data_IF_957572440402
#
_entry.id   IF_957572440402
#
_cell.length_a   1.000
_cell.length_b   1.000
_cell.length_c   1.000
_cell.angle_alpha   90.00
_cell.angle_beta   90.00
_cell.angle_gamma   90.00
#
_symmetry.space_group_name_H-M   'P 1'
#
loop_
_entity.id
_entity.type
_entity.pdbx_description
1 polymer ?
#
# COMPACT_ATOMS: atom_id res chain seq x y z
N UNK A 1 45.22 56.58 -35.54
CA UNK A 1 46.72 56.52 -34.37
C UNK A 1 46.05 56.12 -33.32
N UNK A 2 47.38 54.88 -33.13
CA UNK A 2 47.83 54.67 -31.73
C UNK A 2 46.51 54.30 -30.51
N UNK A 3 46.83 52.98 -30.11
CA UNK A 3 47.81 51.82 -29.56
C UNK A 3 47.68 52.40 -27.78
N UNK A 4 47.30 52.18 -26.76
CA UNK A 4 47.77 51.27 -26.01
C UNK A 4 46.69 51.29 -24.50
N UNK A 5 47.00 50.31 -23.52
CA UNK A 5 47.34 49.15 -23.03
C UNK A 5 47.06 49.32 -21.63
N UNK A 6 46.37 48.99 -20.87
CA UNK A 6 47.18 47.15 -19.81
C UNK A 6 46.16 47.22 -18.83
N UNK A 7 45.75 45.77 -19.00
CA UNK A 7 45.88 44.57 -18.52
C UNK A 7 45.60 44.39 -16.79
N UNK A 8 45.10 43.55 -16.27
CA UNK A 8 44.81 42.94 -14.89
C UNK A 8 43.66 41.73 -15.20
N UNK A 9 43.93 40.81 -15.30
CA UNK A 9 44.46 39.46 -14.15
C UNK A 9 42.95 39.23 -13.23
N UNK A 10 42.66 37.77 -13.13
CA UNK A 10 42.63 36.42 -13.74
C UNK A 10 41.94 35.57 -12.50
N UNK A 11 41.90 34.30 -12.83
CA UNK A 11 41.05 33.83 -11.82
C UNK A 11 40.07 32.58 -11.89
N UNK A 12 39.67 31.51 -12.64
CA UNK A 12 38.97 30.89 -11.90
C UNK A 12 38.12 29.88 -13.05
N UNK A 13 38.96 28.77 -12.69
CA UNK A 13 37.72 27.69 -13.61
C UNK A 13 37.55 26.90 -12.70
N UNK A 14 35.82 26.73 -12.87
CA UNK A 14 35.22 26.23 -12.14
C UNK A 14 33.63 25.88 -12.09
N UNK A 15 34.00 24.43 -13.52
CA UNK A 15 33.48 23.32 -14.06
C UNK A 15 32.44 22.94 -13.22
N UNK A 16 31.55 23.56 -12.39
CA UNK A 16 30.34 22.24 -11.78
C UNK A 16 30.04 21.69 -12.83
N UNK A 17 30.47 20.11 -12.81
CA UNK A 17 29.97 18.66 -13.12
C UNK A 17 29.04 19.13 -13.50
N UNK A 18 27.42 18.89 -14.13
CA UNK A 18 26.32 18.57 -13.56
C UNK A 18 26.49 16.88 -13.32
N UNK A 19 25.36 16.72 -12.21
CA UNK A 19 25.25 15.47 -11.94
C UNK A 19 24.63 14.08 -13.43
N UNK A 20 25.21 13.22 -13.63
CA UNK A 20 25.10 12.39 -14.35
C UNK A 20 23.59 12.14 -14.89
N UNK A 21 23.19 12.73 -16.41
CA UNK A 21 21.42 12.56 -16.51
C UNK A 21 21.32 10.64 -16.59
N UNK A 22 20.36 10.63 -15.54
CA UNK A 22 20.01 9.01 -15.49
C UNK A 22 19.57 8.81 -16.88
N UNK A 23 20.18 7.76 -17.85
CA UNK A 23 20.16 7.55 -18.63
C UNK A 23 18.83 6.90 -19.20
N UNK A 24 17.81 7.38 -19.67
CA UNK A 24 16.54 7.54 -20.23
C UNK A 24 16.16 5.87 -20.53
N UNK A 25 15.42 5.03 -19.90
CA UNK A 25 15.45 3.42 -20.70
C UNK A 25 15.18 3.30 -22.09
N UNK A 26 15.37 3.19 -22.51
CA UNK A 26 15.09 2.59 -24.16
C UNK A 26 13.64 2.17 -24.48
N UNK A 27 12.96 1.80 -25.09
CA UNK A 27 11.83 1.62 -25.23
C UNK A 27 11.92 -0.27 -25.13
N UNK A 28 12.95 -0.13 -25.38
CA UNK A 28 12.94 -2.00 -25.19
C UNK A 28 13.22 -2.52 -23.51
N UNK A 29 14.10 -1.67 -22.97
CA UNK A 29 13.82 -1.83 -21.47
C UNK A 29 12.27 -1.31 -20.82
N UNK A 30 11.47 -0.58 -21.27
CA UNK A 30 10.08 -0.25 -20.08
C UNK A 30 9.47 -1.54 -20.73
N UNK A 31 9.39 -2.33 -22.26
CA UNK A 31 9.02 -3.64 -22.13
C UNK A 31 9.04 -5.01 -21.84
N UNK A 32 10.76 -4.84 -20.92
CA UNK A 32 11.51 -6.16 -20.64
C UNK A 32 10.69 -5.68 -18.84
N UNK A 33 10.89 -4.83 -18.10
CA UNK A 33 10.43 -4.25 -17.13
C UNK A 33 8.79 -4.42 -16.80
N UNK A 34 8.31 -4.53 -17.55
CA UNK A 34 6.57 -4.91 -17.88
C UNK A 34 6.40 -6.34 -17.85
N UNK A 35 7.24 -7.32 -18.72
CA UNK A 35 7.02 -8.54 -19.11
C UNK A 35 7.48 -9.39 -17.32
N UNK A 36 8.80 -8.77 -17.05
CA UNK A 36 9.28 -9.16 -15.28
C UNK A 36 8.05 -8.68 -14.43
N UNK A 37 7.57 -7.36 -14.45
CA UNK A 37 6.50 -7.89 -13.32
C UNK A 37 5.07 -8.45 -13.65
N UNK A 38 4.79 -8.59 -14.86
CA UNK A 38 3.61 -10.03 -15.33
C UNK A 38 3.54 -10.75 -14.78
N UNK A 39 5.06 -11.44 -15.13
CA UNK A 39 5.59 -12.95 -14.38
C UNK A 39 5.81 -13.41 -13.18
N UNK A 40 6.01 -11.85 -12.36
CA UNK A 40 6.01 -11.84 -10.69
C UNK A 40 4.56 -11.73 -10.20
N UNK A 41 3.66 -10.90 -10.55
CA UNK A 41 2.21 -11.00 -10.54
C UNK A 41 1.41 -12.65 -10.63
N UNK A 42 1.92 -13.02 -11.70
CA UNK A 42 1.42 -14.40 -12.00
C UNK A 42 1.84 -15.59 -11.09
N UNK A 43 3.31 -15.46 -11.15
CA UNK A 43 4.11 -16.14 -10.02
C UNK A 43 3.41 -15.92 -8.42
N UNK A 44 2.81 -15.10 -7.69
CA UNK A 44 2.27 -14.64 -6.90
C UNK A 44 0.98 -15.41 -6.74
N UNK A 45 0.24 -14.60 -7.54
CA UNK A 45 -1.54 -15.09 -7.96
C UNK A 45 -1.38 -17.20 -8.17
N UNK A 46 -0.59 -18.10 -8.28
CA UNK A 46 -0.47 -19.20 -8.48
C UNK A 46 -0.18 -20.11 -7.25
N UNK A 47 0.12 -19.38 -5.96
CA UNK A 47 0.78 -19.69 -5.09
C UNK A 47 -0.44 -20.38 -3.99
N UNK A 48 -0.18 -21.70 -3.56
CA UNK A 48 -1.25 -22.19 -3.01
C UNK A 48 -1.81 -21.09 -1.81
N UNK A 49 -3.11 -20.77 -1.05
CA UNK A 49 -3.30 -20.07 -0.56
C UNK A 49 -3.76 -20.87 1.07
N UNK A 50 -2.01 -20.46 1.45
CA UNK A 50 -1.91 -21.27 2.58
C UNK A 50 -0.34 -21.75 2.96
N UNK A 51 0.96 -21.37 2.24
CA UNK A 51 1.70 -21.80 2.48
C UNK A 51 2.50 -20.23 2.72
N UNK A 52 2.29 -19.36 3.97
CA UNK A 52 3.00 -18.44 4.19
C UNK A 52 3.40 -18.71 5.78
N UNK A 53 4.88 -19.19 5.93
CA UNK A 53 5.57 -19.41 6.87
C UNK A 53 6.14 -17.96 7.26
N UNK A 54 5.17 -17.22 8.06
CA UNK A 54 6.04 -16.16 8.71
C UNK A 54 7.33 -15.95 9.50
N UNK A 55 8.59 -15.53 9.76
CA UNK A 55 9.66 -15.15 10.77
C UNK A 55 8.54 -15.36 12.15
N UNK A 56 8.60 -15.77 13.16
CA UNK A 56 8.01 -15.43 14.96
C UNK A 56 8.97 -14.26 14.77
N UNK A 57 8.78 -13.55 15.78
CA UNK A 57 9.58 -12.87 16.92
C UNK A 57 9.22 -13.46 18.20
N UNK A 58 10.19 -13.40 18.89
CA UNK A 58 10.16 -14.27 19.93
C UNK A 58 9.80 -13.84 21.54
N UNK A 59 9.04 -14.82 21.58
CA UNK A 59 8.72 -15.23 23.10
C UNK A 59 8.59 -13.82 23.86
N UNK A 60 6.92 -13.51 25.13
CA UNK A 60 6.61 -13.30 26.07
C UNK A 60 5.63 -13.72 26.59
N UNK A 61 5.65 -14.96 27.90
CA UNK A 61 4.82 -15.86 27.92
C UNK A 61 3.74 -14.90 28.97
N UNK A 62 2.23 -15.34 28.92
CA UNK A 62 1.50 -15.17 29.87
C UNK A 62 0.03 -16.13 29.69
N UNK A 63 -0.06 -17.27 30.51
CA UNK A 63 -1.10 -17.57 30.78
C UNK A 63 -2.46 -16.78 31.72
N UNK A 64 -3.43 -17.02 30.61
CA UNK A 64 -4.57 -16.17 31.89
C UNK A 64 -6.06 -16.68 30.76
N UNK A 65 -6.71 -17.81 31.69
CA UNK A 65 -8.00 -17.76 30.78
C UNK A 65 -9.18 -17.30 31.12
N UNK A 66 -9.87 -17.89 30.18
CA UNK A 66 -11.25 -17.25 30.05
C UNK A 66 -12.09 -16.87 29.40
N UNK A 67 -12.78 -17.55 28.47
CA UNK A 67 -14.25 -17.61 28.07
C UNK A 67 -14.25 -17.73 26.62
N UNK A 68 -14.82 -19.22 26.65
CA UNK A 68 -14.84 -19.58 25.26
C UNK A 68 -15.89 -19.28 24.43
N UNK A 69 -15.97 -18.77 23.46
CA UNK A 69 -17.07 -18.96 22.32
C UNK A 69 -15.87 -18.56 21.15
N UNK A 70 -15.55 -20.10 20.24
CA UNK A 70 -15.19 -19.76 19.19
C UNK A 70 -15.39 -18.75 18.13
N UNK A 71 -15.55 -17.40 17.97
CA UNK A 71 -15.31 -16.70 17.24
C UNK A 71 -15.43 -16.75 16.04
N UNK A 72 -16.70 -17.35 14.71
CA UNK A 72 -16.35 -17.90 13.72
C UNK A 72 -15.27 -16.96 12.98
N UNK A 73 -14.22 -17.15 13.04
CA UNK A 73 -12.92 -16.44 12.28
C UNK A 73 -13.33 -17.08 10.29
N UNK A 74 -12.58 -15.85 9.66
CA UNK A 74 -12.86 -15.84 8.30
C UNK A 74 -11.16 -16.78 7.84
N UNK A 75 -11.60 -17.67 7.05
CA UNK A 75 -10.44 -18.36 7.13
C UNK A 75 -8.81 -17.97 6.52
N UNK A 76 -8.18 -18.86 6.72
CA UNK A 76 -6.59 -18.15 7.39
C UNK A 76 -6.48 -16.99 8.14
N UNK A 77 -7.51 -16.62 8.79
CA UNK A 77 -7.32 -15.48 9.99
C UNK A 77 -6.91 -16.36 11.36
N UNK A 78 -6.21 -15.30 12.30
CA UNK A 78 -6.13 -16.09 13.79
C UNK A 78 -6.76 -14.27 14.27
N UNK A 79 -6.72 -14.42 15.54
CA UNK A 79 -6.77 -13.44 16.50
C UNK A 79 -5.11 -12.73 17.40
N UNK A 80 -5.57 -11.24 16.95
CA UNK A 80 -4.56 -11.02 17.68
C UNK A 80 -4.85 -10.23 18.88
N UNK A 81 -4.44 -9.82 19.85
CA UNK A 81 -4.11 -8.75 21.05
C UNK A 81 -4.24 -7.56 20.89
N UNK A 82 -4.74 -6.44 20.72
CA UNK A 82 -4.65 -5.18 21.15
C UNK A 82 -4.95 -4.92 22.36
N UNK A 83 -4.56 -3.74 22.96
CA UNK A 83 -4.91 -2.47 24.16
C UNK A 83 -6.69 -2.20 24.11
N UNK A 84 -7.14 -2.48 23.08
CA UNK A 84 -8.64 -2.48 22.59
C UNK A 84 -9.87 -3.61 22.17
N UNK A 85 -8.91 -4.49 22.66
CA UNK A 85 -9.06 -6.11 22.82
C UNK A 85 -8.97 -7.02 21.53
N UNK A 86 -9.39 -8.20 20.93
CA UNK A 86 -8.99 -8.86 20.23
C UNK A 86 -9.20 -7.80 18.46
N UNK A 87 -8.41 -8.54 17.55
CA UNK A 87 -8.69 -7.93 16.06
C UNK A 87 -8.61 -9.57 15.43
N UNK A 88 -9.46 -9.75 14.29
CA UNK A 88 -8.79 -10.96 13.56
C UNK A 88 -8.01 -10.72 12.24
N UNK A 89 -7.38 -11.47 12.07
CA UNK A 89 -5.65 -11.27 11.02
C UNK A 89 -5.21 -11.88 10.59
N UNK A 90 -4.89 -12.01 8.83
CA UNK A 90 -4.22 -13.06 8.16
C UNK A 90 -2.92 -12.11 7.68
N UNK A 91 -1.85 -12.90 7.69
CA UNK A 91 -0.62 -12.11 7.59
C UNK A 91 0.12 -12.98 6.16
N UNK A 92 0.62 -12.56 5.63
CA UNK A 92 1.32 -13.13 4.50
C UNK A 92 2.61 -12.70 3.95
N UNK A 93 4.07 -13.49 3.85
CA UNK A 93 5.25 -12.99 3.51
C UNK A 93 5.06 -13.50 2.03
N UNK A 94 6.02 -12.65 1.42
CA UNK A 94 5.97 -13.13 0.22
C UNK A 94 7.73 -12.61 -0.31
N UNK A 95 8.61 -13.68 -0.34
CA UNK A 95 10.26 -13.21 -1.09
C UNK A 95 9.67 -12.37 -2.38
N UNK A 96 10.85 -11.14 -2.07
CA UNK A 96 10.89 -10.19 -3.13
C UNK A 96 12.44 -9.61 -3.82
N UNK A 97 12.89 -10.54 -4.16
CA UNK A 97 14.60 -10.07 -4.78
C UNK A 97 14.18 -8.90 -5.65
N UNK A 98 13.22 -8.25 -5.83
CA UNK A 98 13.35 -6.88 -6.49
C UNK A 98 13.87 -5.80 -5.46
N UNK A 99 15.09 -6.02 -6.04
CA UNK A 99 16.18 -4.79 -4.98
C UNK A 99 15.94 -3.39 -6.54
N UNK A 100 15.23 -2.96 -6.31
CA UNK A 100 14.14 -1.96 -6.23
C UNK A 100 15.07 -0.26 -6.62
N UNK A 101 15.82 -0.09 -7.04
CA UNK A 101 16.48 1.07 -7.12
C UNK A 101 14.92 2.53 -7.18
N UNK A 102 14.73 2.88 -5.92
CA UNK A 102 13.96 3.40 -5.04
C UNK A 102 14.10 4.91 -5.43
N UNK A 103 15.74 5.23 -6.38
CA UNK A 103 15.92 6.65 -6.71
C UNK A 103 15.57 6.74 -7.88
N UNK A 104 15.06 5.78 -8.97
CA UNK A 104 14.29 6.72 -10.12
C UNK A 104 13.01 7.03 -9.73
N UNK A 105 12.18 6.11 -8.78
CA UNK A 105 11.13 6.45 -8.72
C UNK A 105 11.30 7.97 -7.59
N UNK A 106 12.12 8.31 -6.66
CA UNK A 106 12.24 9.25 -6.29
C UNK A 106 12.06 10.26 -6.98
N UNK A 107 12.77 10.36 -8.02
CA UNK A 107 13.21 11.50 -8.94
C UNK A 107 11.71 11.60 -9.69
N UNK A 108 11.00 10.79 -9.88
CA UNK A 108 10.38 10.94 -10.94
C UNK A 108 8.75 11.58 -9.96
N UNK A 109 8.79 10.97 -9.47
CA UNK A 109 7.40 11.18 -8.38
C UNK A 109 7.36 12.34 -7.08
N UNK A 110 8.53 12.58 -6.97
CA UNK A 110 8.88 13.83 -6.41
C UNK A 110 8.71 13.92 -4.91
N UNK A 111 9.08 11.89 -4.29
CA UNK A 111 9.17 11.62 -3.36
C UNK A 111 10.89 11.44 -2.31
N UNK A 112 10.86 11.79 -1.19
CA UNK A 112 12.09 11.01 -0.82
C UNK A 112 12.37 9.86 -0.82
N UNK A 113 14.03 9.80 -1.05
CA UNK A 113 13.75 8.33 -1.31
C UNK A 113 13.77 7.54 0.17
N UNK A 114 14.11 8.07 0.99
CA UNK A 114 13.75 7.57 2.55
C UNK A 114 12.27 7.10 2.88
N UNK A 115 11.45 7.90 2.29
CA UNK A 115 10.00 7.81 2.31
C UNK A 115 9.17 6.86 1.62
N UNK A 116 10.00 6.22 0.87
CA UNK A 116 9.86 5.51 -0.35
C UNK A 116 10.59 3.76 -0.17
N UNK A 117 11.62 3.90 1.34
CA UNK A 117 11.99 2.55 1.86
C UNK A 117 10.80 2.06 2.23
N UNK A 118 9.68 2.26 2.63
CA UNK A 118 8.57 1.69 3.29
C UNK A 118 7.42 1.59 3.00
N UNK A 119 6.79 1.85 1.64
CA UNK A 119 5.51 2.25 1.09
C UNK A 119 4.60 1.55 1.76
N UNK A 120 3.44 1.37 2.32
CA UNK A 120 2.42 1.24 2.72
C UNK A 120 1.26 0.80 1.91
N UNK A 121 0.83 0.23 0.85
CA UNK A 121 -0.13 0.13 -0.03
C UNK A 121 -1.42 -0.33 0.87
N UNK A 122 -2.50 0.42 0.43
CA UNK A 122 -3.35 0.52 1.37
C UNK A 122 -4.99 0.03 0.22
N UNK A 123 -5.55 -0.95 0.72
CA UNK A 123 -7.01 -0.80 0.29
C UNK A 123 -7.84 -1.02 1.37
N UNK A 124 -9.09 -0.81 1.01
CA UNK A 124 -9.84 -1.25 2.10
C UNK A 124 -11.84 -2.22 1.29
N UNK A 125 -12.26 -2.73 2.26
CA UNK A 125 -13.46 -2.84 1.97
C UNK A 125 -14.56 -2.41 2.81
N UNK A 126 -15.60 -2.16 2.50
CA UNK A 126 -16.71 -1.36 3.16
C UNK A 126 -18.01 -1.91 3.22
N UNK A 127 -19.04 -1.16 4.64
CA UNK A 127 -19.80 -1.59 4.40
C UNK A 127 -20.91 -0.81 3.67
N UNK A 128 -20.92 0.11 2.93
CA UNK A 128 -21.34 1.08 1.82
C UNK A 128 -20.53 1.57 0.94
N UNK A 129 -21.39 2.09 -0.24
CA UNK A 129 -20.70 2.46 -1.39
C UNK A 129 -20.60 4.31 -1.61
N UNK A 130 -21.11 4.99 -0.69
CA UNK A 130 -21.13 6.20 -0.57
C UNK A 130 -20.92 6.72 0.65
N UNK A 131 -20.07 6.59 1.35
CA UNK A 131 -18.99 7.00 2.59
C UNK A 131 -19.87 7.89 3.25
N UNK A 132 -21.00 7.26 3.60
CA UNK A 132 -21.95 7.83 4.57
C UNK A 132 -21.46 8.24 6.15
N UNK A 133 -21.99 8.49 7.48
CA UNK A 133 -21.15 8.62 8.54
C UNK A 133 -21.65 6.78 9.35
N UNK A 134 -22.25 6.51 8.55
CA UNK A 134 -22.45 4.35 9.16
C UNK A 134 -21.74 3.73 8.65
N UNK A 135 -20.77 4.10 7.58
CA UNK A 135 -19.80 3.32 6.42
C UNK A 135 -18.87 2.97 7.48
N UNK A 136 -17.98 1.54 7.30
CA UNK A 136 -17.40 1.21 8.04
C UNK A 136 -16.44 0.32 7.44
N UNK A 137 -14.96 0.54 7.64
CA UNK A 137 -14.28 -0.70 6.54
C UNK A 137 -14.26 -2.00 7.61
N UNK A 138 -14.59 -2.98 6.77
CA UNK A 138 -14.93 -4.43 7.57
C UNK A 138 -13.64 -5.22 7.31
N UNK A 139 -12.49 -4.91 5.99
CA UNK A 139 -11.71 -5.31 5.49
C UNK A 139 -10.71 -4.25 5.37
N UNK A 140 -9.16 -4.52 6.28
CA UNK A 140 -8.26 -3.37 5.74
C UNK A 140 -7.07 -4.05 4.79
N UNK A 141 -6.85 -4.02 4.50
CA UNK A 141 -5.43 -4.78 3.36
C UNK A 141 -4.44 -3.63 3.07
N UNK A 142 -3.40 -4.15 4.00
CA UNK A 142 -2.02 -3.32 3.94
C UNK A 142 -1.03 -4.34 3.68
N UNK A 143 0.02 -3.49 2.43
CA UNK A 143 1.26 -4.60 2.54
C UNK A 143 2.44 -3.31 2.87
N UNK A 144 3.70 -3.72 3.02
CA UNK A 144 4.81 -2.78 2.79
C UNK A 144 6.15 -4.00 2.45
N UNK A 145 6.99 -3.45 2.05
CA UNK A 145 8.48 -4.27 1.76
C UNK A 145 8.70 -3.77 3.18
N UNK A 146 9.43 -5.49 3.83
CA UNK A 146 10.26 -6.02 4.53
C UNK A 146 11.06 -6.59 4.64
N UNK A 147 12.46 -5.69 4.22
CA UNK A 147 13.50 -6.42 4.06
C UNK A 147 13.57 -6.98 2.32
N UNK A 148 13.49 -7.78 2.12
CA UNK A 148 13.72 -8.70 0.96
C UNK A 148 12.46 -9.28 0.62
N UNK A 149 11.63 -9.04 1.32
CA UNK A 149 10.28 -9.39 0.77
C UNK A 149 9.22 -9.00 1.11
N UNK A 150 7.82 -8.85 0.77
CA UNK A 150 6.33 -7.89 0.84
C UNK A 150 5.73 -8.79 2.05
N UNK A 151 5.56 -7.78 3.13
CA UNK A 151 4.50 -8.02 3.95
C UNK A 151 3.48 -8.20 3.42
N UNK A 152 2.06 -8.51 3.78
CA UNK A 152 1.08 -8.45 3.55
C UNK A 152 0.14 -8.74 4.46
N UNK A 153 -0.70 -7.97 5.36
CA UNK A 153 -1.70 -7.97 6.55
C UNK A 153 -2.57 -7.61 6.03
N UNK A 154 -3.75 -8.35 6.67
CA UNK A 154 -5.60 -7.89 6.33
C UNK A 154 -5.92 -8.19 8.02
N UNK A 155 -6.96 -7.16 8.10
CA UNK A 155 -7.86 -6.96 9.37
C UNK A 155 -8.95 -7.53 8.74
N UNK A 156 -9.87 -8.06 9.75
CA UNK A 156 -11.11 -8.22 8.89
C UNK A 156 -11.77 -7.62 10.71
N UNK A 157 -13.00 -7.27 10.57
CA UNK A 157 -14.15 -6.98 12.09
C UNK A 157 -15.25 -7.61 11.81
N UNK A 158 -14.63 -8.63 12.75
CA UNK A 158 -15.75 -9.59 13.22
C UNK A 158 -16.84 -9.43 14.18
N UNK A 159 -16.64 -7.89 14.42
CA UNK A 159 -17.36 -7.41 15.21
C UNK A 159 -17.91 -5.77 15.59
N UNK A 160 -18.87 -4.80 15.22
CA UNK A 160 -18.93 -3.92 14.99
C UNK A 160 -18.05 -3.21 16.70
N UNK A 161 -17.72 -4.16 17.69
CA UNK A 161 -16.89 -3.63 18.91
C UNK A 161 -15.65 -3.60 19.13
N UNK A 162 -15.14 -4.31 17.31
CA UNK A 162 -13.81 -4.14 17.70
C UNK A 162 -13.42 -3.51 17.16
N UNK A 163 -13.96 -2.37 16.24
CA UNK A 163 -13.63 -1.63 15.42
C UNK A 163 -12.29 -0.82 15.92
N UNK A 164 -12.00 -0.46 17.26
CA UNK A 164 -11.32 0.41 18.05
C UNK A 164 -10.06 -0.26 17.57
N UNK A 165 -9.94 -1.86 17.54
CA UNK A 165 -8.65 -3.14 17.91
C UNK A 165 -8.34 -2.84 16.51
N UNK A 166 -8.96 -2.95 15.50
CA UNK A 166 -8.52 -2.64 14.22
C UNK A 166 -8.15 -1.47 13.83
N UNK A 167 -8.69 -0.43 14.06
CA UNK A 167 -8.12 0.91 13.78
C UNK A 167 -7.00 1.22 14.35
N UNK A 168 -6.39 0.39 15.90
CA UNK A 168 -5.21 0.60 16.60
C UNK A 168 -4.17 0.01 15.88
N UNK A 169 -4.55 -1.26 15.28
CA UNK A 169 -3.37 -2.29 14.57
C UNK A 169 -3.37 -1.70 13.35
N UNK A 170 -4.43 -1.39 12.14
CA UNK A 170 -3.88 -0.65 11.27
C UNK A 170 -2.66 0.73 11.57
N UNK A 171 -2.99 1.56 12.37
CA UNK A 171 -2.67 2.71 12.96
C UNK A 171 -1.16 2.61 13.31
N UNK A 172 -0.77 1.04 13.86
CA UNK A 172 0.61 0.79 13.80
C UNK A 172 1.33 0.94 12.80
N UNK A 173 0.85 0.03 11.49
CA UNK A 173 1.76 -0.35 10.14
C UNK A 173 1.68 1.20 9.97
N UNK A 174 0.48 1.95 9.89
CA UNK A 174 0.97 3.81 9.18
C UNK A 174 1.66 4.52 10.21
N UNK A 175 2.00 3.84 11.47
CA UNK A 175 3.06 5.16 11.69
C UNK A 175 4.72 4.46 11.77
N UNK A 176 4.97 3.25 11.48
CA UNK A 176 5.46 2.88 10.66
C UNK A 176 6.12 3.44 9.06
N UNK A 177 4.79 3.85 8.34
CA UNK A 177 5.08 4.19 6.94
C UNK A 177 6.04 5.22 6.31
N UNK A 178 6.49 5.37 5.80
CA UNK A 178 7.32 6.54 4.58
C UNK A 178 6.21 7.39 4.17
N UNK A 179 5.34 6.71 3.14
CA UNK A 179 4.43 7.05 2.15
C UNK A 179 3.42 6.03 2.02
N UNK A 180 2.04 6.73 1.91
CA UNK A 180 1.04 5.84 1.77
C UNK A 180 0.72 5.53 0.33
N UNK A 181 0.19 4.08 0.10
CA UNK A 181 0.14 4.23 -1.74
C UNK A 181 -1.26 3.30 -2.21
N UNK A 182 -2.21 3.99 -2.72
CA UNK A 182 -3.10 3.39 -2.57
C UNK A 182 -3.67 3.71 -4.42
N UNK A 183 -4.94 2.78 -4.64
CA UNK A 183 -5.42 3.45 -6.17
C UNK A 183 -6.22 3.79 -5.68
N UNK A 184 -6.96 5.37 -6.05
CA UNK A 184 -8.13 5.83 -5.57
C UNK A 184 -8.36 6.58 -4.26
N UNK A 185 -7.57 5.76 -3.34
CA UNK A 185 -7.99 6.02 -1.89
C UNK A 185 -7.60 7.46 -1.52
N UNK A 186 -7.44 8.27 -1.69
CA UNK A 186 -6.88 9.90 -1.83
C UNK A 186 -8.73 10.39 -1.67
N UNK A 187 -9.14 10.00 -2.17
CA UNK A 187 -10.58 10.03 -1.96
C UNK A 187 -11.51 9.59 -1.46
N UNK A 188 -11.41 7.15 -1.07
CA UNK A 188 -12.18 7.09 -0.53
C UNK A 188 -11.85 6.35 0.75
N UNK A 189 -10.90 5.64 0.49
CA UNK A 189 -10.52 4.43 1.65
C UNK A 189 -9.92 5.67 2.87
N UNK A 190 -8.91 6.54 2.52
CA UNK A 190 -8.34 7.28 3.56
C UNK A 190 -8.56 8.10 4.18
N UNK A 191 -9.73 8.92 3.85
CA UNK A 191 -11.41 9.83 4.51
C UNK A 191 -11.53 8.76 5.21
N UNK A 192 -12.29 7.82 4.90
CA UNK A 192 -13.18 6.80 5.32
C UNK A 192 -12.45 6.46 6.55
N UNK A 193 -11.06 6.21 6.52
CA UNK A 193 -10.21 5.37 8.14
C UNK A 193 -10.25 6.58 8.68
N UNK A 194 -9.87 7.60 8.45
CA UNK A 194 -9.72 9.36 9.01
C UNK A 194 -10.39 9.32 9.96
N UNK A 195 -11.84 9.70 9.26
CA UNK A 195 -13.32 9.81 9.93
C UNK A 195 -13.50 8.77 11.14
N UNK A 196 -13.36 7.55 10.52
CA UNK A 196 -13.87 6.12 11.56
C UNK A 196 -12.29 6.86 12.97
N UNK A 197 -11.50 6.89 12.67
CA UNK A 197 -10.44 7.32 14.03
C UNK A 197 -11.02 8.30 14.35
N UNK A 198 -11.52 9.65 13.87
CA UNK A 198 -12.01 10.60 14.75
C UNK A 198 -13.16 10.36 15.35
N UNK A 199 -13.90 9.41 14.76
CA UNK A 199 -15.67 9.45 15.96
C UNK A 199 -15.57 8.29 16.87
N UNK A 200 -14.15 7.46 16.75
CA UNK A 200 -13.80 6.52 17.98
C UNK A 200 -13.07 7.15 18.51
N UNK A 201 -12.60 8.57 18.49
CA UNK A 201 -11.98 9.30 19.58
C UNK A 201 -10.54 8.47 20.12
N UNK A 202 -9.60 8.07 19.00
CA UNK A 202 -8.63 7.09 18.96
C UNK A 202 -7.41 8.39 19.37
N UNK A 203 -6.41 7.87 19.94
CA UNK A 203 -5.50 8.19 20.25
C UNK A 203 -4.29 7.55 20.31
N UNK A 204 -2.81 8.10 20.01
CA UNK A 204 -2.50 8.96 19.14
C UNK A 204 -3.02 8.84 17.91
N UNK A 205 -3.18 10.59 17.52
CA UNK A 205 -3.39 10.36 16.20
C UNK A 205 -2.73 9.77 15.00
N UNK A 206 -3.11 8.70 14.29
CA UNK A 206 -1.92 8.59 12.91
C UNK A 206 -1.40 10.04 12.43
N UNK A 207 0.09 9.42 11.76
CA UNK A 207 0.90 10.85 11.40
C UNK A 207 0.31 11.18 10.06
N UNK A 208 0.43 12.33 9.60
CA UNK A 208 0.26 12.87 7.96
C UNK A 208 1.44 12.36 7.46
N UNK A 209 0.71 11.45 6.62
CA UNK A 209 1.72 11.06 5.56
C UNK A 209 1.92 11.64 4.39
N UNK A 210 2.67 11.87 3.49
CA UNK A 210 2.90 12.06 1.85
C UNK A 210 2.10 10.56 1.54
N UNK A 211 1.00 10.92 0.45
CA UNK A 211 0.19 10.13 -0.06
C UNK A 211 0.42 10.09 -1.56
N UNK A 212 0.85 8.76 -2.20
CA UNK A 212 0.47 8.17 -3.42
C UNK A 212 -0.25 7.69 -4.10
N UNK A 213 -1.23 8.29 -4.93
CA UNK A 213 -2.49 7.87 -5.30
C UNK A 213 -2.06 7.64 -6.88
N UNK A 214 -2.23 5.79 -7.15
CA UNK A 214 -2.09 5.38 -8.49
C UNK A 214 -3.07 5.80 -9.70
N UNK A 215 -3.94 6.15 -9.26
CA UNK A 215 -5.18 6.94 -10.25
C UNK A 215 -4.78 8.13 -10.74
N UNK A 216 -4.36 8.74 -10.03
CA UNK A 216 -3.47 10.15 -10.86
C UNK A 216 -2.69 9.92 -11.66
N UNK A 217 -1.46 9.32 -11.10
CA UNK A 217 -0.40 8.16 -11.99
C UNK A 217 -1.28 7.64 -13.56
N UNK A 218 -1.85 6.38 -13.15
CA UNK A 218 -2.30 6.12 -14.33
C UNK A 218 -3.48 6.73 -15.37
N UNK A 219 -4.24 7.88 -14.61
CA UNK A 219 -4.97 8.82 -15.71
C UNK A 219 -3.96 9.36 -16.79
N UNK A 220 -2.66 10.17 -15.80
CA UNK A 220 -1.75 10.68 -16.79
C UNK A 220 -1.34 10.05 -18.24
N UNK A 221 -0.90 8.68 -17.49
CA UNK A 221 -0.40 7.64 -18.93
C UNK A 221 -1.01 7.47 -20.01
N UNK A 222 -2.14 6.56 -19.05
CA UNK A 222 -3.47 5.77 -19.69
C UNK A 222 -4.68 6.27 -20.61
N UNK A 223 -4.90 7.45 -19.63
CA UNK A 223 -6.41 7.86 -20.66
C UNK A 223 -6.31 8.32 -21.71
N UNK A 224 -5.21 8.63 -22.45
CA UNK A 224 -5.41 8.91 -23.89
C UNK A 224 -5.91 7.61 -24.67
N UNK A 225 -5.54 6.18 -24.28
CA UNK A 225 -5.22 5.08 -24.45
C UNK A 225 -6.39 3.72 -24.37
N UNK A 226 -6.83 4.24 -23.14
CA UNK A 226 -7.58 3.29 -22.37
C UNK A 226 -8.89 3.91 -22.37
N UNK A 227 -10.09 3.12 -22.09
CA UNK A 227 -11.73 3.28 -22.55
C UNK A 227 -11.39 4.68 -20.81
N UNK A 228 -11.16 3.82 -19.86
CA UNK A 228 -10.75 4.44 -18.53
C UNK A 228 -10.03 3.71 -17.95
N UNK A 229 -9.72 4.72 -16.76
CA UNK A 229 -8.47 3.73 -15.89
C UNK A 229 -9.17 3.59 -14.14
N UNK A 230 -10.39 2.30 -14.09
CA UNK A 230 -10.26 1.66 -13.37
C UNK A 230 -9.61 0.68 -13.46
N UNK A 231 -9.53 0.04 -12.05
CA UNK A 231 -8.47 -0.22 -11.62
C UNK A 231 -8.41 -1.69 -12.48
N UNK A 232 -9.88 -2.46 -12.37
CA UNK A 232 -10.02 -3.71 -13.61
C UNK A 232 -9.18 -3.30 -14.96
N UNK A 233 -9.78 -2.13 -15.58
CA UNK A 233 -9.22 -1.55 -17.05
C UNK A 233 -7.79 -1.96 -17.15
N UNK A 234 -6.94 -1.04 -15.92
CA UNK A 234 -5.71 -1.09 -15.88
C UNK A 234 -4.80 -2.61 -15.67
N UNK A 235 -5.40 -3.27 -15.10
CA UNK A 235 -4.67 -4.59 -14.51
C UNK A 235 -4.84 -5.54 -15.94
N UNK A 236 -6.10 -4.93 -16.56
CA UNK A 236 -6.67 -6.08 -17.90
C UNK A 236 -5.59 -5.80 -19.22
N UNK A 237 -5.41 -4.87 -19.45
CA UNK A 237 -4.68 -3.71 -20.71
C UNK A 237 -3.60 -3.58 -20.29
N UNK A 238 -2.76 -3.25 -18.92
CA UNK A 238 -1.60 -3.33 -18.71
C UNK A 238 -0.64 -4.45 -17.92
N UNK A 239 -1.22 -5.10 -17.30
CA UNK A 239 -0.44 -6.08 -16.20
C UNK A 239 -1.35 -7.55 -17.30
N UNK A 240 -1.91 -7.16 -17.85
CA UNK A 240 -2.82 -9.13 -18.47
C UNK A 240 -3.20 -9.63 -17.09
N UNK A 241 -3.55 -8.93 -16.23
CA UNK A 241 -4.50 -9.72 -15.04
C UNK A 241 -5.57 -9.77 -15.23
N UNK A 242 -6.09 -11.27 -15.60
CA UNK A 242 -7.71 -11.40 -15.58
C UNK A 242 -8.34 -11.68 -13.97
N UNK A 243 -8.65 -11.17 -13.48
CA UNK A 243 -9.58 -12.00 -12.25
C UNK A 243 -10.84 -13.08 -12.37
N UNK A 244 -10.60 -14.01 -12.23
CA UNK A 244 -11.31 -15.35 -12.51
C UNK A 244 -12.52 -15.11 -11.41
N UNK A 245 -12.71 -14.83 -10.61
CA UNK A 245 -14.09 -14.69 -9.68
C UNK A 245 -13.66 -13.73 -9.01
N UNK A 246 -14.12 -12.57 -9.40
CA UNK A 246 -14.39 -11.36 -8.67
C UNK A 246 -15.60 -10.80 -8.40
N UNK A 247 -15.86 -10.44 -7.13
CA UNK A 247 -17.19 -10.53 -6.32
C UNK A 247 -17.41 -9.16 -7.16
N UNK A 248 -19.06 -8.50 -7.90
CA UNK A 248 -19.43 -6.95 -7.54
C UNK A 248 -19.08 -6.37 -6.57
N UNK A 249 -18.65 -5.29 -7.01
CA UNK A 249 -18.51 -4.44 -5.34
C UNK A 249 -19.87 -4.00 -4.75
N UNK A 250 -20.59 -4.16 -5.69
CA UNK A 250 -22.01 -3.61 -4.88
C UNK A 250 -22.71 -4.89 -3.88
N UNK A 251 -22.30 -6.04 -4.20
CA UNK A 251 -22.33 -7.27 -3.23
C UNK A 251 -21.72 -7.46 -2.48
N UNK A 252 -20.42 -6.54 -1.98
CA UNK A 252 -19.25 -7.12 -0.91
C UNK A 252 -19.88 -6.99 0.10
N UNK A 253 -20.81 -5.84 0.64
CA UNK A 253 -21.47 -5.37 1.87
C UNK A 253 -22.35 -5.95 2.25
N UNK A 254 -23.33 -6.70 1.18
CA UNK A 254 -23.94 -7.77 1.80
C UNK A 254 -23.76 -9.12 2.04
N UNK A 255 -22.59 -9.51 1.45
CA UNK A 255 -21.51 -10.57 1.85
C UNK A 255 -21.11 -10.95 3.71
N UNK A 256 -20.76 -9.35 3.96
CA UNK A 256 -20.11 -9.19 5.13
C UNK A 256 -21.29 -9.50 6.36
N UNK A 257 -22.66 -8.76 5.74
CA UNK A 257 -23.85 -8.90 6.62
C UNK A 257 -24.53 -9.64 6.66
N UNK A 258 -24.47 -10.71 5.60
CA UNK A 258 -24.45 -12.10 5.86
C UNK A 258 -23.67 -13.37 6.74
N UNK A 259 -22.05 -12.49 6.91
CA UNK A 259 -21.41 -13.42 7.36
C UNK A 259 -21.38 -13.10 9.12
N UNK A 260 -21.55 -12.02 9.54
CA UNK A 260 -22.12 -11.48 10.82
C UNK A 260 -23.29 -12.42 11.73
N UNK A 261 -24.32 -12.60 10.59
CA UNK A 261 -25.35 -13.73 11.04
C UNK A 261 -24.83 -15.00 11.41
#
# INVERSE_FOLDING_TARGET
>A
MRRSGTRGGGGGEGGRDAPPRARRPGPGAVTADLVALRARIAAIAARPRGAATSPSPARGGGQGGGADSPGRLPANCHEELTPFGPVAVRREWFPDDSGGDVRTLSSCLGFAPEDLQRPLFLDTETTGLSGGTGTVAFLVGLAWRDGDGLTFVQYFLCDFNQESALLWAVGECVREAGVLVSYNGRTFDWPLLQTRLVMRRADPAWPSLPHLDLLTLARRIFKPRLPDCALQTIEQAVLDLHRADDLPGTLIPGRYFAWLR
#
